data_IF_896194906611
#
_entry.id   IF_896194906611
#
_cell.length_a   1.000
_cell.length_b   1.000
_cell.length_c   1.000
_cell.angle_alpha   90.00
_cell.angle_beta   90.00
_cell.angle_gamma   90.00
#
_symmetry.space_group_name_H-M   'P 1'
#
loop_
_entity.id
_entity.type
_entity.pdbx_description
1 polymer ?
#
# COMPACT_ATOMS: atom_id res chain seq x y z
N UNK A 1 24.30 -0.58 3.57
CA UNK A 1 23.05 -0.90 3.93
C UNK A 1 22.50 0.23 3.74
N UNK A 2 22.69 1.34 3.73
CA UNK A 2 21.86 2.37 3.49
C UNK A 2 21.03 2.56 2.04
N UNK A 3 22.04 2.29 0.87
CA UNK A 3 21.44 1.82 -0.50
C UNK A 3 20.16 0.93 -0.78
N UNK A 4 19.92 0.50 0.76
CA UNK A 4 19.09 -0.77 0.23
C UNK A 4 17.58 -0.06 0.94
N UNK A 5 17.47 0.93 2.01
CA UNK A 5 16.78 1.60 2.72
C UNK A 5 16.35 2.54 1.74
N UNK A 6 17.22 3.33 0.91
CA UNK A 6 16.62 4.16 0.21
C UNK A 6 16.23 3.89 -1.22
N UNK A 7 16.42 2.49 -1.52
CA UNK A 7 15.86 1.62 -2.75
C UNK A 7 14.62 1.52 -2.39
N UNK A 8 14.06 1.12 -0.78
CA UNK A 8 13.07 0.80 -0.33
C UNK A 8 11.98 1.71 -0.49
N UNK A 9 12.81 3.18 -0.14
CA UNK A 9 11.36 4.38 0.12
C UNK A 9 11.04 5.19 -1.09
N UNK A 10 11.84 5.20 -2.47
CA UNK A 10 11.94 5.03 -3.56
C UNK A 10 10.62 4.36 -4.47
N UNK A 11 10.86 2.82 -3.53
CA UNK A 11 9.77 1.35 -4.04
C UNK A 11 8.12 2.25 -3.69
N UNK A 12 8.07 2.88 -2.53
CA UNK A 12 6.92 3.13 -1.85
C UNK A 12 6.79 4.26 -2.27
N UNK A 13 7.05 5.51 -2.63
CA UNK A 13 7.05 6.71 -3.59
C UNK A 13 6.63 6.35 -4.34
N UNK A 14 7.15 5.57 -5.50
CA UNK A 14 6.30 4.83 -6.17
C UNK A 14 5.10 4.32 -6.64
N UNK A 15 4.98 3.45 -5.56
CA UNK A 15 3.76 2.58 -5.28
C UNK A 15 2.73 3.65 -5.26
N UNK A 16 3.14 4.74 -4.43
CA UNK A 16 1.61 5.81 -3.82
C UNK A 16 1.61 6.33 -4.98
N UNK A 17 2.26 7.28 -5.64
CA UNK A 17 2.12 7.86 -6.67
C UNK A 17 1.29 6.75 -8.11
N UNK A 18 1.56 5.33 -7.95
CA UNK A 18 0.65 4.52 -8.81
C UNK A 18 -1.07 4.50 -8.26
N UNK A 19 -0.49 4.37 -7.25
CA UNK A 19 -2.00 4.54 -6.31
C UNK A 19 -3.10 5.54 -6.13
N UNK A 20 -1.97 7.16 -6.17
CA UNK A 20 -3.06 8.19 -6.05
C UNK A 20 -3.64 8.55 -7.93
N UNK A 21 -3.07 7.75 -9.08
CA UNK A 21 -3.14 7.73 -10.26
C UNK A 21 -4.75 6.61 -10.10
N UNK A 22 -4.42 5.87 -9.88
CA UNK A 22 -5.55 4.43 -10.18
C UNK A 22 -6.56 5.23 -8.71
N UNK A 23 -6.45 6.06 -7.65
CA UNK A 23 -7.44 6.59 -7.12
C UNK A 23 -8.63 7.29 -7.90
N UNK A 24 -8.07 8.30 -8.84
CA UNK A 24 -8.61 8.99 -9.48
C UNK A 24 -9.46 8.43 -10.34
N UNK A 25 -8.67 7.06 -10.86
CA UNK A 25 -9.68 6.42 -12.22
C UNK A 25 -10.48 5.63 -11.62
N UNK A 26 -9.88 5.17 -10.12
CA UNK A 26 -11.67 4.17 -9.62
C UNK A 26 -12.51 5.25 -9.47
N UNK A 27 -12.58 6.29 -8.62
CA UNK A 27 -13.49 7.54 -8.01
C UNK A 27 -14.31 7.70 -9.42
N UNK A 28 -13.48 8.35 -10.60
CA UNK A 28 -14.72 8.76 -11.49
C UNK A 28 -14.94 7.31 -12.17
N UNK A 29 -14.70 5.98 -12.55
CA UNK A 29 -15.24 5.05 -12.75
C UNK A 29 -16.50 4.81 -12.17
N UNK A 30 -16.49 5.00 -11.05
CA UNK A 30 -17.79 4.05 -10.05
C UNK A 30 -18.67 5.68 -10.22
N UNK A 31 -18.74 6.69 -10.22
CA UNK A 31 -19.20 7.77 -10.52
C UNK A 31 -20.14 7.64 -12.08
N UNK A 32 -19.45 7.07 -13.09
CA UNK A 32 -20.08 6.22 -14.33
C UNK A 32 -20.27 5.32 -14.39
N UNK A 33 -20.92 4.35 -13.14
CA UNK A 33 -20.86 3.48 -13.20
C UNK A 33 -19.78 2.10 -14.11
N UNK A 34 -18.86 2.63 -14.35
CA UNK A 34 -17.75 2.01 -15.47
C UNK A 34 -17.71 0.69 -15.27
N UNK A 35 -17.48 -0.58 -15.94
CA UNK A 35 -17.63 -1.85 -15.11
C UNK A 35 -16.35 -2.07 -15.26
N UNK A 36 -15.30 -1.71 -15.82
CA UNK A 36 -13.71 -1.98 -15.22
C UNK A 36 -13.25 -1.49 -13.57
N UNK A 37 -14.21 -0.56 -13.26
CA UNK A 37 -14.10 -0.27 -11.61
C UNK A 37 -13.18 -1.75 -10.91
N UNK A 38 -14.02 -2.78 -10.98
CA UNK A 38 -13.33 -3.85 -10.27
C UNK A 38 -12.11 -4.03 -10.50
N UNK A 39 -11.82 -4.11 -12.28
CA UNK A 39 -10.27 -4.56 -12.50
C UNK A 39 -9.45 -3.45 -11.74
N UNK A 40 -10.22 -2.52 -11.51
CA UNK A 40 -8.61 -1.39 -11.54
C UNK A 40 -8.81 -1.60 -9.95
N UNK A 41 -9.72 -1.79 -9.37
CA UNK A 41 -9.67 -2.32 -7.94
C UNK A 41 -8.48 -3.69 -7.48
N UNK A 42 -8.92 -4.36 -8.45
CA UNK A 42 -7.88 -5.77 -8.18
C UNK A 42 -6.16 -5.01 -8.45
N UNK A 43 -6.02 -4.78 -9.47
CA UNK A 43 -4.33 -3.82 -9.81
C UNK A 43 -4.00 -3.19 -8.78
N UNK A 44 -4.98 -2.84 -7.77
CA UNK A 44 -4.93 -2.02 -7.14
C UNK A 44 -3.93 -2.55 -5.92
N UNK A 45 -4.96 -3.78 -5.51
CA UNK A 45 -4.61 -4.64 -4.46
C UNK A 45 -3.68 -5.44 -5.09
N UNK A 46 -3.00 -5.76 -6.18
CA UNK A 46 -1.81 -5.91 -6.68
C UNK A 46 -0.98 -5.40 -6.16
N UNK A 47 -0.90 -4.26 -6.58
CA UNK A 47 0.26 -2.94 -6.40
C UNK A 47 0.10 -2.80 -4.80
N UNK A 48 -0.62 -2.95 -4.21
CA UNK A 48 -0.51 -2.66 -2.35
C UNK A 48 0.21 -3.78 -2.30
N UNK A 49 0.37 -5.06 -2.32
CA UNK A 49 0.77 -6.08 -1.93
C UNK A 49 2.21 -6.49 -2.27
N UNK A 50 2.14 -6.00 -3.92
CA UNK A 50 3.76 -5.26 -4.46
C UNK A 50 4.51 -4.28 -3.36
N UNK A 51 3.76 -3.63 -3.07
CA UNK A 51 4.23 -2.39 -2.28
C UNK A 51 5.04 -2.98 -0.97
N UNK A 52 4.36 -4.24 -0.26
CA UNK A 52 4.86 -4.76 1.06
C UNK A 52 5.54 -5.62 0.78
N UNK A 53 6.30 -6.08 -0.37
CA UNK A 53 7.42 -7.19 -0.50
C UNK A 53 8.42 -7.37 0.44
N UNK A 54 9.08 -5.44 0.03
CA UNK A 54 10.21 -5.43 0.52
C UNK A 54 10.37 -5.27 1.85
N UNK A 55 9.31 -5.23 2.60
CA UNK A 55 9.08 -5.43 4.30
C UNK A 55 8.09 -6.33 4.79
N UNK A 56 7.64 -7.82 3.80
CA UNK A 56 7.63 -8.51 4.32
C UNK A 56 7.98 -9.27 6.10
N UNK A 57 7.12 -9.80 6.69
CA UNK A 57 7.23 -10.06 7.88
C UNK A 57 8.19 -11.16 8.51
N UNK A 58 8.25 -12.18 7.16
CA UNK A 58 9.22 -13.10 7.76
C UNK A 58 10.22 -13.28 7.84
N UNK A 59 10.90 -11.93 6.59
CA UNK A 59 12.36 -11.48 6.10
C UNK A 59 12.91 -10.66 7.71
N UNK A 60 11.65 -9.81 7.87
CA UNK A 60 12.16 -8.25 8.55
C UNK A 60 11.78 -8.19 10.21
N UNK A 61 10.90 -8.62 10.98
CA UNK A 61 10.33 -9.07 11.69
C UNK A 61 10.05 -7.51 12.20
N UNK A 62 10.98 -6.80 13.29
CA UNK A 62 10.63 -5.07 13.64
C UNK A 62 10.58 -4.48 12.50
N UNK A 63 11.27 -4.72 11.20
CA UNK A 63 10.97 -3.67 9.90
C UNK A 63 9.76 -4.12 9.16
N UNK A 64 8.85 -4.56 9.85
CA UNK A 64 7.85 -5.03 8.80
C UNK A 64 6.82 -3.83 8.53
N UNK A 65 6.22 -4.11 7.60
CA UNK A 65 5.02 -2.94 6.98
C UNK A 65 3.94 -3.66 7.58
N UNK A 66 2.92 -3.85 8.48
CA UNK A 66 1.95 -3.93 8.74
C UNK A 66 0.43 -3.37 9.15
N UNK A 67 -0.40 -3.06 8.11
CA UNK A 67 -1.06 -1.58 8.25
C UNK A 67 -2.34 -3.02 9.62
N UNK A 68 -3.18 -2.22 10.58
CA UNK A 68 -4.07 -2.64 11.62
C UNK A 68 -4.82 -3.76 10.79
N UNK A 69 -5.06 -4.95 11.38
CA UNK A 69 -5.79 -5.77 10.82
C UNK A 69 -5.66 -6.00 9.13
N UNK A 70 -4.50 -5.74 8.54
CA UNK A 70 -4.35 -5.44 7.37
C UNK A 70 -4.71 -6.41 6.46
N UNK A 71 -4.15 -7.90 7.36
CA UNK A 71 -4.71 -9.42 6.92
C UNK A 71 -6.11 -9.13 6.43
N UNK A 72 -7.32 -8.96 7.55
CA UNK A 72 -8.74 -9.16 7.12
C UNK A 72 -8.93 -8.06 6.17
N UNK A 73 -8.24 -7.01 6.44
CA UNK A 73 -8.93 -6.04 5.38
C UNK A 73 -8.93 -6.11 3.99
N UNK A 74 -7.65 -6.71 3.90
CA UNK A 74 -6.91 -7.15 2.90
C UNK A 74 -8.14 -7.76 2.19
N UNK A 75 -8.06 -8.95 2.86
CA UNK A 75 -9.14 -9.96 2.52
C UNK A 75 -10.77 -9.72 2.45
N UNK A 76 -11.30 -8.60 2.94
CA UNK A 76 -12.40 -8.26 3.04
C UNK A 76 -12.34 -7.21 1.50
N UNK A 77 -11.26 -6.66 1.34
CA UNK A 77 -11.46 -5.99 0.07
C UNK A 77 -11.14 -6.84 -1.61
N UNK A 78 -10.68 -7.71 -1.43
CA UNK A 78 -10.31 -8.76 -2.43
C UNK A 78 -11.92 -9.56 -2.57
N UNK A 79 -13.00 -10.01 -1.64
CA UNK A 79 -14.09 -10.07 -2.02
C UNK A 79 -14.91 -9.61 -2.16
N UNK A 80 -15.01 -8.15 -1.97
CA UNK A 80 -16.26 -6.80 -2.07
C UNK A 80 -15.25 -6.22 -3.34
N UNK A 81 -14.63 -6.04 -4.29
CA UNK A 81 -14.12 -4.90 -5.00
C UNK A 81 -15.06 -4.07 -5.50
N UNK A 82 -16.25 -4.34 -5.97
CA UNK A 82 -17.12 -3.08 -6.15
C UNK A 82 -17.61 -1.99 -5.21
N UNK A 83 -17.24 -2.72 -3.79
CA UNK A 83 -18.24 -1.86 -2.57
C UNK A 83 -17.45 -0.57 -2.43
N UNK A 84 -18.21 0.28 -2.44
CA UNK A 84 -17.53 1.42 -1.52
C UNK A 84 -17.04 1.43 -0.69
N UNK A 85 -17.25 0.66 0.26
CA UNK A 85 -16.50 0.04 1.69
C UNK A 85 -15.20 -0.02 1.44
N UNK A 86 -15.04 -1.20 0.38
CA UNK A 86 -13.43 -1.78 -0.17
C UNK A 86 -12.67 -0.70 -0.50
N UNK A 87 -12.98 0.36 -1.33
CA UNK A 87 -12.25 1.43 -2.04
C UNK A 87 -11.53 1.95 -0.35
N UNK A 88 -12.42 2.39 0.44
CA UNK A 88 -12.18 3.03 1.77
C UNK A 88 -10.93 2.63 2.52
N UNK A 89 -11.54 0.96 2.30
CA UNK A 89 -10.74 0.11 2.98
C UNK A 89 -8.94 -0.06 2.90
N UNK A 90 -9.45 -0.25 1.37
CA UNK A 90 -7.90 -0.06 0.16
C UNK A 90 -6.85 0.86 0.77
N UNK A 91 -7.76 2.55 0.44
CA UNK A 91 -6.93 3.74 0.31
C UNK A 91 -6.39 3.98 1.86
N UNK A 92 -6.93 3.54 3.20
CA UNK A 92 -6.59 3.36 4.62
C UNK A 92 -5.54 2.35 4.60
N UNK A 93 -5.55 1.21 3.80
CA UNK A 93 -4.61 0.30 4.24
C UNK A 93 -3.16 1.12 3.19
N UNK A 94 -2.84 1.39 2.59
CA UNK A 94 -2.20 2.14 1.51
C UNK A 94 -1.44 3.48 2.50
N UNK A 95 -2.48 3.93 3.39
CA UNK A 95 -1.92 5.51 3.97
C UNK A 95 -1.18 5.24 5.28
N UNK A 96 -1.57 4.05 5.97
CA UNK A 96 -1.28 3.00 6.78
C UNK A 96 0.13 2.96 6.77
N UNK A 97 0.44 2.25 5.72
CA UNK A 97 1.74 1.15 5.08
C UNK A 97 2.97 2.50 4.76
N UNK A 98 2.17 3.27 3.94
CA UNK A 98 2.84 4.48 3.95
C UNK A 98 3.43 5.52 5.32
N UNK A 99 2.68 5.69 6.07
CA UNK A 99 3.02 6.27 7.18
C UNK A 99 4.39 5.49 8.18
N UNK A 100 3.90 4.12 8.08
CA UNK A 100 4.73 2.54 8.77
C UNK A 100 6.02 2.89 8.10
N UNK A 101 6.01 2.92 6.87
CA UNK A 101 7.41 3.18 5.62
C UNK A 101 8.60 4.35 6.18
N UNK A 102 7.45 5.58 6.23
CA UNK A 102 8.11 7.06 6.43
C UNK A 102 9.01 6.87 8.17
N UNK A 103 8.01 6.60 9.06
CA UNK A 103 8.68 5.53 10.31
C UNK A 103 9.73 4.90 10.52
N UNK A 104 9.80 3.85 9.65
CA UNK A 104 11.19 2.86 9.86
C UNK A 104 12.16 3.44 8.62
N UNK A 105 11.97 4.00 7.61
CA UNK A 105 13.04 4.78 7.37
C UNK A 105 13.46 5.95 8.17
N UNK A 106 13.18 6.66 8.69
CA UNK A 106 13.46 7.62 9.86
C UNK A 106 14.45 7.16 10.66
N UNK A 107 13.69 6.09 11.14
CA UNK A 107 14.44 4.88 12.31
C UNK A 107 15.70 4.72 12.03
N UNK A 108 15.88 3.82 10.84
CA UNK A 108 16.91 3.11 10.65
C UNK A 108 18.21 4.09 9.72
N UNK A 109 18.34 5.34 9.57
CA UNK A 109 19.14 6.53 9.16
C UNK A 109 19.56 7.16 10.49
N UNK A 110 18.31 6.81 11.70
CA UNK A 110 19.01 7.59 12.73
C UNK A 110 20.02 6.59 13.31
N UNK A 111 19.71 5.33 13.11
CA UNK A 111 21.06 4.27 13.52
C UNK A 111 22.04 3.92 12.96
N UNK A 112 22.11 4.73 12.27
CA UNK A 112 23.58 4.45 11.12
C UNK A 112 24.15 6.16 10.99
N UNK A 113 24.25 6.90 11.83
CA UNK A 113 24.38 8.57 12.10
C UNK A 113 25.23 7.97 13.64
N UNK A 114 25.34 6.46 14.45
CA UNK A 114 25.97 6.81 15.90
C UNK A 114 27.05 5.99 15.35
#
# INVERSE_FOLDING_TARGET
MADNERAKKDWVDKSMAKWATMQRTIEQGRLEKNPLVEDWMKESVQLFEAMLVPYDHAANGKNAIQPMNGEERLNFVKAKLRSPQAYQQLQALFMEAAKKAASLHARNIKSESF
#
